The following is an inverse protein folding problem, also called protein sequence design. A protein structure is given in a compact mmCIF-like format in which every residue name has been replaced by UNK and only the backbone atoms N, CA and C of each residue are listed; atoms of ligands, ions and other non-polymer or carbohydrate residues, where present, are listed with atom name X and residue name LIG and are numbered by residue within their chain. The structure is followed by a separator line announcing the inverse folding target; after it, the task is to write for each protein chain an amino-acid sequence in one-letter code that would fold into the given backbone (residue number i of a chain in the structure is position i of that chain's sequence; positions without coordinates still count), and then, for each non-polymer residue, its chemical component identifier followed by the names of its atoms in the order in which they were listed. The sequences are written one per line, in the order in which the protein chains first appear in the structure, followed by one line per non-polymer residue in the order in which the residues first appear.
data_IF_860084137528
#
_entry.id   IF_860084137528
#
_cell.length_a   1.000
_cell.length_b   1.000
_cell.length_c   1.000
_cell.angle_alpha   90.00
_cell.angle_beta   90.00
_cell.angle_gamma   90.00
#
_symmetry.space_group_name_H-M   'P 1'
#
loop_
_entity.id
_entity.type
_entity.pdbx_description
1 polymer ?
#
# COMPACT_ATOMS: atom_id res chain seq x y z
N UNK A 1 19.47 9.34 -11.20
CA UNK A 1 19.32 7.93 -11.50
C UNK A 1 18.29 6.68 -11.08
N UNK A 2 17.40 6.27 -11.58
CA UNK A 2 17.11 5.49 -11.31
C UNK A 2 17.77 4.05 -11.43
N UNK A 3 17.73 2.83 -10.43
CA UNK A 3 18.61 1.79 -9.96
C UNK A 3 17.68 0.48 -9.83
N UNK A 4 17.96 -0.51 -9.97
CA UNK A 4 17.12 -1.80 -9.86
C UNK A 4 17.98 -2.45 -8.16
N UNK A 5 17.55 -2.20 -7.12
CA UNK A 5 17.44 -2.65 -5.76
C UNK A 5 17.64 -4.09 -5.99
N UNK A 6 18.25 -5.05 -5.43
CA UNK A 6 18.85 -6.66 -5.72
C UNK A 6 18.75 -7.00 -4.39
N UNK A 7 19.13 -6.52 -3.22
CA UNK A 7 19.32 -6.93 -1.52
C UNK A 7 18.61 -6.45 -0.75
N UNK A 8 18.47 -7.46 -0.09
CA UNK A 8 17.52 -7.28 0.69
C UNK A 8 17.84 -6.15 2.07
N UNK A 9 16.71 -5.12 2.28
CA UNK A 9 17.36 -3.85 3.94
C UNK A 9 16.01 -3.54 3.90
N UNK A 10 16.84 -2.75 5.17
CA UNK A 10 15.23 -1.73 5.27
C UNK A 10 15.17 -0.93 4.41
N UNK A 11 13.79 -0.07 4.04
CA UNK A 11 13.42 1.06 3.40
C UNK A 11 14.23 2.45 4.06
N UNK A 12 14.00 2.30 5.53
CA UNK A 12 14.26 3.83 6.26
C UNK A 12 15.58 3.33 6.66
N UNK A 13 16.79 4.29 6.76
CA UNK A 13 17.76 4.53 7.22
C UNK A 13 17.34 4.79 8.82
N UNK A 14 18.10 4.94 9.94
CA UNK A 14 18.41 5.21 10.95
C UNK A 14 17.81 6.49 11.23
N UNK A 15 17.52 7.63 10.71
CA UNK A 15 17.33 8.83 10.39
C UNK A 15 15.61 9.19 9.84
N UNK A 16 14.81 7.97 9.65
CA UNK A 16 13.81 7.97 8.97
C UNK A 16 14.00 8.61 7.37
N UNK A 17 14.63 8.38 6.95
CA UNK A 17 15.43 8.51 5.06
C UNK A 17 15.26 7.76 4.26
N UNK A 18 14.92 7.70 3.36
CA UNK A 18 14.71 6.56 1.83
C UNK A 18 16.28 5.95 2.54
N UNK A 19 16.75 4.63 2.68
CA UNK A 19 18.39 4.59 2.50
C UNK A 19 18.89 4.21 1.50
N UNK A 20 18.31 3.61 0.66
CA UNK A 20 18.77 3.46 -1.27
C UNK A 20 17.49 4.34 -2.04
N UNK A 21 17.62 5.23 -2.66
CA UNK A 21 16.33 5.53 -3.43
C UNK A 21 16.46 4.57 -4.48
N UNK A 22 15.42 3.69 -5.33
CA UNK A 22 15.49 3.17 -6.65
C UNK A 22 14.62 2.15 -5.93
N UNK A 23 14.10 1.07 -7.02
CA UNK A 23 13.37 0.17 -7.46
C UNK A 23 13.17 -1.47 -7.27
N UNK A 24 12.23 -2.09 -6.98
CA UNK A 24 12.46 -3.66 -6.59
C UNK A 24 11.47 -4.43 -7.22
N UNK A 25 11.80 -5.74 -8.12
CA UNK A 25 11.01 -6.87 -8.56
C UNK A 25 10.19 -7.82 -7.98
N UNK A 26 10.62 -7.31 -6.40
CA UNK A 26 10.44 -7.91 -5.24
C UNK A 26 10.33 -7.59 -3.80
N UNK A 27 9.47 -7.84 -3.07
CA UNK A 27 9.20 -7.48 -1.34
C UNK A 27 10.62 -7.06 -0.85
N UNK A 28 11.80 -6.68 -1.11
CA UNK A 28 12.87 -6.66 -0.22
C UNK A 28 13.24 -5.61 0.39
N UNK A 29 12.44 -4.02 0.14
CA UNK A 29 12.81 -3.18 1.14
C UNK A 29 11.92 -2.97 2.13
N UNK A 30 12.79 -3.47 3.72
CA UNK A 30 11.49 -3.85 4.70
C UNK A 30 10.91 -2.56 5.42
N UNK A 31 10.13 -2.45 5.28
CA UNK A 31 9.42 -1.88 6.05
C UNK A 31 9.35 -1.47 7.66
N UNK A 32 9.81 -0.48 8.39
CA UNK A 32 9.85 -0.30 9.58
C UNK A 32 9.02 0.94 10.16
N UNK A 33 7.37 1.03 10.37
CA UNK A 33 6.87 2.09 10.96
C UNK A 33 7.43 2.89 12.05
N UNK A 34 8.28 2.00 12.78
CA UNK A 34 8.65 2.90 14.19
C UNK A 34 9.67 3.90 13.82
N UNK A 35 10.27 3.38 12.29
CA UNK A 35 11.36 4.77 11.66
C UNK A 35 10.59 5.84 10.93
N UNK A 36 9.33 5.75 10.83
CA UNK A 36 8.65 7.36 10.54
C UNK A 36 8.60 8.43 11.13
N UNK A 37 9.45 9.36 10.80
CA UNK A 37 8.95 10.89 11.83
C UNK A 37 7.52 11.44 11.73
N UNK A 38 6.85 11.48 10.64
CA UNK A 38 5.61 11.84 10.75
C UNK A 38 4.71 11.57 11.67
N UNK A 39 3.75 12.33 12.38
CA UNK A 39 2.78 12.01 13.21
C UNK A 39 1.70 10.65 12.90
N UNK A 40 1.55 9.94 14.03
CA UNK A 40 0.88 8.58 13.53
C UNK A 40 -0.56 8.75 12.72
N UNK A 41 -1.17 10.26 13.11
CA UNK A 41 -2.35 10.71 12.62
C UNK A 41 -2.49 10.97 11.02
N UNK A 42 -0.94 11.60 10.84
CA UNK A 42 -0.42 11.77 9.08
C UNK A 42 -0.07 10.05 8.06
N UNK A 43 -0.08 9.60 9.02
CA UNK A 43 0.42 8.05 8.31
C UNK A 43 -0.39 7.63 7.44
N UNK A 44 -0.14 7.16 6.22
CA UNK A 44 -1.17 6.46 5.36
C UNK A 44 -0.29 5.26 4.73
N UNK A 45 -0.89 4.03 5.19
CA UNK A 45 -0.49 2.84 5.06
C UNK A 45 -1.69 2.01 4.49
N UNK A 46 -0.74 1.33 2.71
CA UNK A 46 -2.11 0.53 2.32
C UNK A 46 -1.56 -0.59 1.51
N UNK A 47 -2.02 -1.57 1.56
CA UNK A 47 -1.81 -2.57 0.88
C UNK A 47 -2.68 -2.80 -0.49
N UNK A 48 -2.60 -3.03 -1.80
CA UNK A 48 -3.42 -3.06 -2.63
C UNK A 48 -2.86 -4.42 -3.52
N UNK A 49 -3.59 -4.93 -3.67
CA UNK A 49 -3.70 -6.51 -4.58
C UNK A 49 -5.21 -6.22 -5.63
N UNK A 50 -4.22 -6.65 -6.94
CA UNK A 50 -5.02 -6.62 -8.02
C UNK A 50 -4.66 -8.07 -8.84
N UNK A 51 -5.51 -8.80 -9.49
CA UNK A 51 -5.71 -9.40 -10.16
C UNK A 51 -6.62 -9.20 -11.53
N UNK A 52 -6.01 -9.11 -12.74
CA UNK A 52 -6.45 -8.71 -13.92
C UNK A 52 -6.63 -9.16 -15.50
N UNK A 53 -7.57 -9.46 -16.01
CA UNK A 53 -7.51 -10.06 -17.24
C UNK A 53 -7.97 -8.96 -18.52
N UNK A 54 -8.32 -9.67 -19.62
CA UNK A 54 -8.70 -8.76 -20.55
C UNK A 54 -10.06 -8.43 -20.89
N UNK A 55 -10.89 -9.06 -19.85
CA UNK A 55 -12.06 -9.33 -19.55
C UNK A 55 -12.74 -8.86 -18.36
N UNK A 56 -12.37 -9.15 -17.16
CA UNK A 56 -12.29 -9.05 -15.60
C UNK A 56 -11.26 -8.47 -15.30
N UNK A 57 -11.40 -8.17 -13.87
CA UNK A 57 -10.33 -7.55 -12.90
C UNK A 57 -11.21 -7.40 -11.30
N UNK A 58 -10.00 -8.12 -10.45
CA UNK A 58 -10.73 -7.82 -9.17
C UNK A 58 -9.70 -6.98 -8.46
N UNK A 59 -9.94 -6.07 -7.67
CA UNK A 59 -9.07 -5.20 -6.49
C UNK A 59 -9.34 -5.49 -4.90
N UNK A 60 -8.07 -5.49 -4.26
CA UNK A 60 -8.03 -5.33 -3.03
C UNK A 60 -7.69 -4.54 -2.41
N UNK A 61 -8.19 -3.59 -1.22
CA UNK A 61 -7.61 -2.72 -0.92
C UNK A 61 -7.56 -2.47 0.65
N UNK A 62 -5.91 -2.65 1.92
CA UNK A 62 -6.47 -2.42 3.02
C UNK A 62 -5.65 -1.60 3.51
N UNK A 63 -6.25 -0.62 3.64
CA UNK A 63 -5.43 0.87 3.80
C UNK A 63 -6.03 1.39 5.80
N UNK A 64 -5.00 1.67 6.33
CA UNK A 64 -4.74 2.66 7.46
C UNK A 64 -4.38 3.72 7.13
N UNK A 65 -4.92 4.83 7.26
CA UNK A 65 -4.48 6.71 6.70
C UNK A 65 -4.74 7.23 8.45
N UNK A 66 -4.29 6.02 9.52
CA UNK A 66 -4.46 6.82 10.90
C UNK A 66 -5.69 7.14 11.51
N UNK A 67 -6.13 8.43 10.69
CA UNK A 67 -7.74 8.33 11.92
C UNK A 67 -8.49 7.83 10.62
N UNK A 68 -8.61 7.32 9.80
CA UNK A 68 -9.12 6.65 8.95
C UNK A 68 -8.78 5.25 8.11
N UNK A 69 -9.26 4.18 8.42
CA UNK A 69 -8.63 2.61 7.34
C UNK A 69 -10.37 2.52 6.52
N UNK A 70 -9.82 1.51 5.68
CA UNK A 70 -10.92 0.80 5.27
C UNK A 70 -10.60 -0.23 4.38
N UNK A 71 -11.06 -1.16 4.22
CA UNK A 71 -10.88 -2.69 3.32
C UNK A 71 -11.72 -2.94 2.01
N UNK A 72 -11.89 -2.68 1.29
CA UNK A 72 -12.07 -2.00 -0.38
C UNK A 72 -12.06 -3.37 -0.94
N UNK A 73 -13.15 -4.10 -1.79
CA UNK A 73 -13.22 -5.43 -2.84
C UNK A 73 -14.05 -3.92 -4.18
N UNK A 74 -12.96 -4.25 -5.37
CA UNK A 74 -13.76 -3.74 -6.53
C UNK A 74 -13.40 -4.62 -7.47
N UNK A 75 -14.55 -5.12 -8.07
CA UNK A 75 -14.86 -5.68 -9.43
C UNK A 75 -15.21 -4.85 -10.42
N UNK A 76 -14.15 -5.50 -11.40
CA UNK A 76 -13.94 -4.94 -13.05
C UNK A 76 -14.88 -5.22 -13.86
N UNK A 77 -15.48 -5.11 -14.75
CA UNK A 77 -16.13 -5.76 -16.19
C UNK A 77 -15.57 -4.78 -17.17
N UNK A 78 -14.70 -4.86 -17.70
CA UNK A 78 -14.14 -4.35 -18.63
C UNK A 78 -15.08 -4.43 -20.35
N UNK A 79 -15.79 -5.51 -20.24
CA UNK A 79 -16.46 -5.34 -21.36
C UNK A 79 -17.98 -4.50 -21.57
N UNK A 80 -17.96 -4.78 -20.50
CA UNK A 80 -19.20 -3.78 -20.10
C UNK A 80 -18.90 -2.46 -19.61
N UNK A 81 -17.59 -2.22 -19.32
CA UNK A 81 -16.76 -0.99 -18.87
C UNK A 81 -17.75 -0.42 -17.53
N UNK A 82 -17.45 -1.47 -16.74
CA UNK A 82 -18.39 -0.74 -15.41
C UNK A 82 -17.31 -1.52 -14.27
N UNK A 83 -17.95 -0.95 -12.99
CA UNK A 83 -17.29 -1.21 -11.70
C UNK A 83 -17.99 -1.81 -10.88
N UNK A 84 -17.92 -2.58 -9.80
CA UNK A 84 -18.53 -2.16 -8.33
C UNK A 84 -17.74 -2.42 -7.27
N UNK A 85 -17.83 -1.24 -6.56
CA UNK A 85 -16.79 -1.84 -5.08
C UNK A 85 -17.63 -1.37 -4.08
N UNK A 86 -16.79 -1.98 -2.97
CA UNK A 86 -17.95 -2.09 -1.30
C UNK A 86 -16.75 -1.91 -0.69
N UNK A 87 -17.10 -0.97 0.04
CA UNK A 87 -15.61 -0.22 0.78
C UNK A 87 -16.65 -0.23 2.56
N UNK A 88 -15.90 -1.07 2.99
CA UNK A 88 -16.00 -1.13 4.66
C UNK A 88 -15.17 -0.14 5.70
N UNK A 89 -15.08 0.94 5.93
CA UNK A 89 -14.47 1.99 6.55
C UNK A 89 -14.64 1.78 8.02
N UNK A 90 -12.88 1.84 8.70
CA UNK A 90 -13.26 2.02 10.09
C UNK A 90 -12.41 3.19 10.83
N UNK A 91 -13.24 3.85 11.72
CA UNK A 91 -12.57 4.89 12.05
C UNK A 91 -11.33 4.57 13.32
N UNK A 92 -10.36 5.88 13.09
CA UNK A 92 -9.17 5.64 13.88
C UNK A 92 -8.88 4.19 14.04
N UNK A 93 -8.30 3.94 13.22
CA UNK A 93 -7.47 2.44 13.20
C UNK A 93 -5.71 2.65 14.20
N UNK A 94 -5.43 3.63 13.76
CA UNK A 94 -4.56 4.36 13.91
C UNK A 94 -3.26 2.94 14.19
N UNK A 95 -3.19 2.85 13.03
CA UNK A 95 -1.93 1.19 12.96
C UNK A 95 -2.62 -0.32 13.54
N UNK A 96 -4.07 -0.51 13.71
CA UNK A 96 -4.44 -1.63 13.48
C UNK A 96 -5.08 -2.88 12.59
N UNK A 97 -4.66 -2.29 11.49
CA UNK A 97 -4.97 -3.14 10.46
C UNK A 97 -4.07 -4.05 10.03
#
# INVERSE_FOLDING_TARGET
MQHEITQRGPLLDAKGQVKEPGWARSLIMDYDRNKIKASKVRLKEWDYYAVLNDKFGIAFTIADNGYMGFISVTLFDFIAKNEVTKTLMTPFPMGKF
#
